data_IF_223136879981
#
_entry.id   IF_223136879981
#
_cell.length_a   1.000
_cell.length_b   1.000
_cell.length_c   1.000
_cell.angle_alpha   90.00
_cell.angle_beta   90.00
_cell.angle_gamma   90.00
#
_symmetry.space_group_name_H-M   'P 1'
#
loop_
_entity.id
_entity.type
_entity.pdbx_description
1 polymer ?
#
# COMPACT_ATOMS: atom_id res chain seq x y z
N UNK A 1 -15.91 -36.15 -34.64
CA UNK A 1 -16.07 -34.76 -34.49
C UNK A 1 -16.16 -34.09 -33.04
N UNK A 2 -16.75 -34.42 -32.40
CA UNK A 2 -17.06 -34.27 -31.04
C UNK A 2 -15.77 -34.46 -29.71
N UNK A 3 -15.31 -35.42 -30.11
CA UNK A 3 -13.87 -35.50 -29.30
C UNK A 3 -12.62 -34.84 -29.41
N UNK A 4 -12.71 -33.96 -31.34
CA UNK A 4 -11.22 -33.31 -31.38
C UNK A 4 -11.67 -31.84 -30.57
N UNK A 5 -12.48 -31.36 -30.43
CA UNK A 5 -12.73 -30.43 -30.02
C UNK A 5 -13.06 -30.17 -29.03
N UNK A 6 -12.69 -31.34 -28.21
CA UNK A 6 -12.77 -31.26 -26.55
C UNK A 6 -11.03 -31.41 -26.30
N UNK A 7 -10.00 -31.59 -27.38
CA UNK A 7 -8.76 -31.71 -27.00
C UNK A 7 -7.99 -30.15 -26.97
N UNK A 8 -8.83 -29.56 -27.62
CA UNK A 8 -8.41 -28.38 -27.73
C UNK A 8 -8.89 -27.04 -26.90
N UNK A 9 -9.50 -27.40 -25.98
CA UNK A 9 -10.21 -26.49 -25.14
C UNK A 9 -9.18 -26.20 -23.69
N UNK A 10 -8.32 -27.60 -23.93
CA UNK A 10 -7.76 -27.66 -22.83
C UNK A 10 -6.17 -26.77 -22.76
N UNK A 11 -5.84 -26.67 -24.12
CA UNK A 11 -4.88 -25.43 -24.55
C UNK A 11 -4.76 -24.06 -24.17
N UNK A 12 -5.74 -23.79 -24.16
CA UNK A 12 -6.28 -22.28 -23.85
C UNK A 12 -6.19 -21.65 -22.29
N UNK A 13 -5.83 -22.72 -21.74
CA UNK A 13 -5.71 -22.19 -19.96
C UNK A 13 -4.60 -22.06 -19.31
N UNK A 14 -3.73 -22.67 -20.00
CA UNK A 14 -2.25 -22.41 -19.80
C UNK A 14 -1.20 -21.54 -20.35
N UNK A 15 -1.77 -20.77 -20.80
CA UNK A 15 -1.46 -19.58 -21.47
C UNK A 15 -0.99 -18.09 -20.90
N UNK A 16 -1.49 -18.14 -19.61
CA UNK A 16 -0.89 -16.82 -18.72
C UNK A 16 0.68 -17.53 -18.48
N UNK A 17 1.64 -17.05 -19.18
CA UNK A 17 3.15 -16.75 -18.79
C UNK A 17 3.19 -15.63 -17.82
N UNK A 18 2.85 -16.06 -15.94
CA UNK A 18 3.35 -14.48 -15.41
C UNK A 18 4.64 -14.55 -15.85
N UNK A 19 5.12 -13.54 -16.43
CA UNK A 19 6.35 -13.36 -16.77
C UNK A 19 6.80 -12.43 -15.25
N UNK A 20 7.43 -13.08 -14.40
CA UNK A 20 8.49 -12.74 -13.42
C UNK A 20 8.97 -11.78 -14.13
N UNK A 21 9.13 -10.71 -13.80
CA UNK A 21 10.11 -9.47 -14.34
C UNK A 21 11.37 -9.85 -13.23
N UNK A 22 11.99 -10.57 -13.25
CA UNK A 22 13.32 -10.65 -12.76
C UNK A 22 14.16 -9.75 -13.45
N UNK A 23 13.60 -8.63 -12.90
CA UNK A 23 14.38 -7.43 -13.13
C UNK A 23 15.59 -7.56 -12.18
N UNK A 24 17.02 -7.34 -12.91
CA UNK A 24 17.98 -7.85 -13.01
C UNK A 24 18.65 -7.24 -11.43
N UNK A 25 18.99 -8.57 -10.63
CA UNK A 25 18.57 -8.58 -9.23
C UNK A 25 20.48 -8.04 -8.89
N UNK A 26 20.46 -6.87 -8.64
CA UNK A 26 21.52 -5.91 -7.84
C UNK A 26 22.15 -6.92 -6.66
N UNK A 27 22.96 -7.81 -6.16
CA UNK A 27 23.37 -8.17 -5.24
C UNK A 27 23.50 -7.49 -4.36
N UNK A 28 22.99 -8.11 -3.05
CA UNK A 28 22.61 -7.10 -1.98
C UNK A 28 23.85 -6.78 -1.10
N UNK A 29 23.84 -6.08 -0.50
CA UNK A 29 25.06 -5.56 0.18
C UNK A 29 25.36 -6.10 1.86
N UNK A 30 26.17 -6.26 2.20
CA UNK A 30 26.29 -7.06 3.66
C UNK A 30 25.28 -7.07 4.75
N UNK A 31 24.91 -5.58 4.95
CA UNK A 31 24.11 -5.34 5.85
C UNK A 31 22.28 -5.97 5.45
N UNK A 32 22.00 -5.85 4.03
CA UNK A 32 20.91 -6.25 3.61
C UNK A 32 20.51 -7.48 3.65
N UNK A 33 21.72 -8.53 3.14
CA UNK A 33 21.73 -9.85 3.71
C UNK A 33 21.51 -10.60 4.53
N UNK A 34 22.18 -9.84 5.39
CA UNK A 34 21.69 -10.27 7.37
C UNK A 34 20.40 -10.16 7.34
N UNK A 35 19.04 -9.54 6.47
CA UNK A 35 17.78 -9.22 6.73
C UNK A 35 16.80 -9.83 5.86
N UNK A 36 17.30 -10.11 5.02
CA UNK A 36 16.72 -10.55 3.74
C UNK A 36 15.69 -11.33 3.54
N UNK A 37 15.73 -12.24 4.79
CA UNK A 37 14.24 -12.96 5.01
C UNK A 37 13.69 -12.52 5.73
N UNK A 38 13.58 -11.56 6.89
CA UNK A 38 12.85 -10.80 7.56
C UNK A 38 12.23 -10.04 6.88
N UNK A 39 12.92 -9.35 6.04
CA UNK A 39 12.34 -8.24 4.61
C UNK A 39 11.69 -8.74 3.92
N UNK A 40 12.03 -9.97 3.17
CA UNK A 40 11.07 -10.68 2.13
C UNK A 40 9.45 -10.96 2.83
N UNK A 41 9.82 -11.70 3.89
CA UNK A 41 8.51 -11.78 4.78
C UNK A 41 7.90 -10.57 4.94
N UNK A 42 7.89 -9.52 5.36
CA UNK A 42 7.21 -8.33 5.40
C UNK A 42 6.81 -7.61 4.47
N UNK A 43 7.57 -7.65 3.36
CA UNK A 43 7.23 -7.25 1.83
C UNK A 43 6.21 -8.33 1.28
N UNK A 44 6.31 -9.37 1.40
CA UNK A 44 5.46 -10.43 0.95
C UNK A 44 4.06 -10.11 1.75
N UNK A 45 4.08 -10.06 3.14
CA UNK A 45 3.13 -9.66 4.10
C UNK A 45 2.10 -8.42 3.67
N UNK A 46 3.25 -7.78 3.41
CA UNK A 46 2.44 -6.18 3.24
C UNK A 46 1.93 -6.26 1.62
N UNK A 47 2.50 -6.71 0.72
CA UNK A 47 1.72 -6.63 -0.71
C UNK A 47 0.15 -7.90 -0.81
N UNK A 48 0.36 -8.59 0.06
CA UNK A 48 -0.85 -9.74 -0.09
C UNK A 48 -2.13 -9.23 0.88
N UNK A 49 -2.00 -7.88 1.51
CA UNK A 49 -3.02 -7.48 2.58
C UNK A 49 -3.25 -6.26 1.80
N UNK A 50 -4.91 -6.26 2.19
CA UNK A 50 -5.83 -5.06 1.72
C UNK A 50 -5.67 -3.48 2.82
N UNK A 51 -5.44 -4.27 3.89
CA UNK A 51 -5.72 -3.05 5.08
C UNK A 51 -5.42 -1.87 4.41
N UNK A 52 -3.64 -1.51 3.98
CA UNK A 52 -3.46 -0.61 3.19
C UNK A 52 -4.26 0.23 2.46
N UNK A 53 -5.01 -0.26 1.45
CA UNK A 53 -6.03 0.31 0.84
C UNK A 53 -7.25 0.58 0.99
N UNK A 54 -7.82 -0.35 2.12
CA UNK A 54 -8.47 0.46 2.77
C UNK A 54 -9.18 1.27 3.70
N UNK A 55 -7.93 1.86 4.63
CA UNK A 55 -7.73 2.55 5.44
C UNK A 55 -7.13 3.76 4.33
N UNK A 56 -6.65 3.52 2.94
CA UNK A 56 -6.67 4.89 2.33
C UNK A 56 -7.70 5.41 2.07
N UNK A 57 -8.06 4.53 1.72
CA UNK A 57 -9.97 4.74 1.02
C UNK A 57 -10.66 5.15 2.62
N UNK A 58 -10.93 4.66 3.12
CA UNK A 58 -11.41 5.57 4.46
C UNK A 58 -10.92 6.88 4.89
N UNK A 59 -9.45 7.07 5.06
CA UNK A 59 -9.46 8.34 4.79
C UNK A 59 -9.65 9.56 3.64
N UNK A 60 -10.08 9.30 2.29
CA UNK A 60 -9.83 9.61 1.52
C UNK A 60 -11.85 10.13 1.24
N UNK A 61 -12.65 8.55 1.53
CA UNK A 61 -14.14 9.08 1.08
C UNK A 61 -14.56 9.78 2.31
N UNK A 62 -13.65 10.24 3.85
CA UNK A 62 -14.30 10.64 4.99
C UNK A 62 -14.06 11.84 5.13
N UNK A 63 -12.58 12.15 4.80
CA UNK A 63 -12.12 13.74 4.68
C UNK A 63 -11.83 14.73 3.09
N UNK A 64 -11.86 13.53 2.48
CA UNK A 64 -11.98 14.24 0.67
C UNK A 64 -10.52 15.27 0.61
N UNK A 65 -10.52 16.16 -0.24
CA UNK A 65 -9.15 17.28 0.01
C UNK A 65 -8.77 18.17 1.52
N UNK A 66 -7.61 17.79 1.48
CA UNK A 66 -6.62 18.04 2.95
C UNK A 66 -5.86 18.89 2.55
N UNK A 67 -6.16 20.06 1.84
CA UNK A 67 -5.19 21.53 1.48
C UNK A 67 -4.88 21.90 3.06
N UNK A 68 -3.47 21.98 3.12
CA UNK A 68 -3.03 23.21 4.56
C UNK A 68 -3.34 23.91 4.76
N UNK A 69 -4.27 23.87 6.39
CA UNK A 69 -4.43 25.04 6.72
C UNK A 69 -6.32 25.13 7.13
N UNK A 70 -6.99 24.13 6.50
CA UNK A 70 -8.15 23.56 5.98
C UNK A 70 -8.70 22.31 7.02
N UNK A 71 -9.63 22.72 7.86
CA UNK A 71 -10.16 21.87 8.85
C UNK A 71 -10.68 20.45 8.31
N UNK A 72 -10.71 20.32 6.79
CA UNK A 72 -10.21 18.54 6.46
C UNK A 72 -8.87 18.17 6.93
N UNK A 73 -7.66 19.32 6.75
CA UNK A 73 -6.32 18.19 6.85
C UNK A 73 -6.32 18.28 8.48
N UNK A 74 -6.68 19.10 9.81
CA UNK A 74 -6.88 18.88 10.86
C UNK A 74 -7.96 17.56 11.34
N UNK A 75 -8.88 17.74 10.58
CA UNK A 75 -9.66 16.22 11.14
C UNK A 75 -9.19 14.93 10.71
N UNK A 76 -8.40 15.06 9.62
CA UNK A 76 -7.80 13.69 9.20
C UNK A 76 -6.36 13.73 9.92
N UNK A 77 -5.61 14.73 10.22
CA UNK A 77 -4.61 14.99 11.21
C UNK A 77 -4.89 13.70 12.78
N UNK A 78 -6.17 14.07 13.56
CA UNK A 78 -6.30 13.42 14.37
C UNK A 78 -7.29 12.12 14.18
N UNK A 79 -7.89 12.16 13.34
CA UNK A 79 -8.05 10.36 12.95
C UNK A 79 -6.48 9.91 12.56
N UNK A 80 -6.00 10.23 11.76
CA UNK A 80 -4.81 9.60 11.62
C UNK A 80 -4.01 9.13 13.17
N UNK A 81 -4.15 9.74 13.95
CA UNK A 81 -3.16 10.15 15.35
C UNK A 81 -4.11 9.02 16.41
N UNK A 82 -5.35 8.84 15.99
CA UNK A 82 -6.24 7.65 16.91
C UNK A 82 -6.05 6.41 16.26
N UNK A 83 -5.95 6.40 14.86
CA UNK A 83 -5.39 5.25 13.60
C UNK A 83 -3.98 4.38 14.50
N UNK A 84 -3.43 5.76 14.49
CA UNK A 84 -2.09 4.77 15.26
C UNK A 84 -1.94 4.79 16.37
N UNK A 85 -2.58 5.28 17.68
CA UNK A 85 -2.69 4.64 18.51
C UNK A 85 -3.38 3.54 18.93
N UNK A 86 -4.57 2.98 17.77
CA UNK A 86 -5.41 2.01 18.17
C UNK A 86 -4.68 0.72 17.61
N UNK A 87 -3.24 1.16 16.87
CA UNK A 87 -3.22 0.03 15.95
C UNK A 87 -1.45 -0.46 16.77
N UNK A 88 -1.41 0.62 18.08
CA UNK A 88 -0.55 0.45 18.99
C UNK A 88 0.96 0.79 18.60
N UNK A 89 1.57 1.66 18.43
CA UNK A 89 2.67 2.65 17.88
C UNK A 89 2.98 3.34 19.38
N UNK A 90 4.35 3.06 19.31
CA UNK A 90 4.82 3.77 20.24
C UNK A 90 5.02 5.51 19.68
N UNK A 91 4.66 6.48 20.66
CA UNK A 91 5.12 7.45 20.44
C UNK A 91 4.46 8.57 19.98
N UNK A 92 3.16 8.14 19.72
CA UNK A 92 2.12 8.86 18.56
C UNK A 92 2.15 10.54 19.62
N UNK A 93 2.30 11.51 18.30
CA UNK A 93 1.75 12.68 18.46
C UNK A 93 2.02 13.70 17.26
N UNK A 94 1.10 14.87 17.11
CA UNK A 94 1.41 15.80 16.46
C UNK A 94 2.45 16.65 16.24
N UNK A 95 2.80 17.27 15.31
CA UNK A 95 3.66 18.17 15.66
C UNK A 95 3.24 19.19 15.06
N UNK A 96 3.03 21.03 15.60
CA UNK A 96 2.52 21.97 15.30
C UNK A 96 3.56 22.76 13.95
N UNK A 97 2.85 22.71 12.90
CA UNK A 97 3.61 23.53 12.19
C UNK A 97 2.78 24.72 11.25
N UNK A 98 4.09 26.09 11.14
CA UNK A 98 3.20 27.40 10.72
C UNK A 98 3.30 27.40 9.31
N UNK A 99 2.45 27.54 8.60
CA UNK A 99 1.80 27.74 7.00
C UNK A 99 0.85 28.77 6.82
N UNK A 100 1.73 29.26 5.17
CA UNK A 100 1.06 30.31 4.68
C UNK A 100 -0.84 29.54 4.30
N UNK A 101 -1.53 30.86 4.58
CA UNK A 101 -2.83 29.82 4.68
C UNK A 101 -3.32 30.73 3.16
N UNK A 102 -3.48 29.85 2.08
CA UNK A 102 -4.36 30.17 1.01
C UNK A 102 -5.80 29.35 0.84
N UNK A 103 -6.60 30.37 0.02
CA UNK A 103 -8.37 30.11 0.11
C UNK A 103 -8.58 30.64 -0.79
N UNK A 104 -9.49 29.99 -1.67
CA UNK A 104 -9.81 30.37 -3.52
C UNK A 104 -10.69 31.55 -2.86
N UNK A 105 -10.53 32.97 -3.93
CA UNK A 105 -11.60 33.44 -3.59
C UNK A 105 -12.73 33.15 -4.47
#
# INVERSE_FOLDING_TARGET
VKKITLLLLSIFIFGCSSSNDDGAKVPLGKIAKQFEKNANLLIETAISDTDGFERLAEMCDTFGPRFSGTDNLENAIDWILDEMKKDGLDNVHGENVMIPKWTRG
#
